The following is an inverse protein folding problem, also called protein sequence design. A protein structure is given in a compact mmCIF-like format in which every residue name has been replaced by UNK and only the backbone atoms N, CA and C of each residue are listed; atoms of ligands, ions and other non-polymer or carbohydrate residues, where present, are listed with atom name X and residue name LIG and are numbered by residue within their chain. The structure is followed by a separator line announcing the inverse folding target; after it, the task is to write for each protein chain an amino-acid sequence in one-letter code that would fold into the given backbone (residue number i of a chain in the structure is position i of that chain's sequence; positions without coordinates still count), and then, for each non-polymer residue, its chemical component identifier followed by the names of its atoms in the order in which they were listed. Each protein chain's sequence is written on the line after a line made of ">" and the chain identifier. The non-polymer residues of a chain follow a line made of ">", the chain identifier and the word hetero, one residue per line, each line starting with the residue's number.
data_IF_016000339583
#
_entry.id   IF_016000339583
#
_cell.length_a   1.000
_cell.length_b   1.000
_cell.length_c   1.000
_cell.angle_alpha   90.00
_cell.angle_beta   90.00
_cell.angle_gamma   90.00
#
_symmetry.space_group_name_H-M   'P 1'
#
loop_
_entity.id
_entity.type
_entity.pdbx_description
1 polymer ?
#
# COMPACT_ATOMS: atom_id res chain seq x y z
N UNK A 1 3.98 -22.07 8.02
CA UNK A 1 2.39 -21.34 8.16
C UNK A 1 2.70 -20.34 6.84
N UNK A 2 1.33 -20.85 6.01
CA UNK A 2 0.90 -19.76 5.31
C UNK A 2 0.62 -18.44 4.94
N UNK A 3 1.18 -17.19 4.85
CA UNK A 3 1.60 -16.07 5.77
C UNK A 3 0.08 -15.85 5.20
N UNK A 4 0.04 -15.70 3.41
CA UNK A 4 -0.96 -15.50 2.62
C UNK A 4 -2.45 -16.12 2.66
N UNK A 5 -2.65 -17.21 3.41
CA UNK A 5 -4.05 -17.73 3.81
C UNK A 5 -4.38 -17.33 5.23
N UNK A 6 -3.45 -16.65 6.16
CA UNK A 6 -4.19 -16.19 7.44
C UNK A 6 -3.93 -14.97 8.13
N UNK A 7 -2.68 -14.24 7.24
CA UNK A 7 -2.67 -12.87 7.74
C UNK A 7 -3.60 -11.71 7.43
N UNK A 8 -4.00 -11.10 8.03
CA UNK A 8 -4.98 -9.95 7.61
C UNK A 8 -4.86 -9.04 8.91
N UNK A 9 -5.20 -7.30 8.92
CA UNK A 9 -5.83 -6.99 10.09
C UNK A 9 -7.40 -7.13 10.02
N UNK A 10 -7.87 -7.13 11.21
CA UNK A 10 -9.33 -7.27 11.44
C UNK A 10 -10.11 -6.85 11.05
N UNK A 11 -11.00 -7.35 10.15
CA UNK A 11 -12.23 -6.66 9.35
C UNK A 11 -12.95 -6.40 9.87
N UNK A 12 -14.14 -6.05 9.15
CA UNK A 12 -15.48 -5.36 9.67
C UNK A 12 -15.09 -4.12 10.17
N UNK A 13 -16.08 -3.30 10.49
CA UNK A 13 -16.28 -1.76 10.96
C UNK A 13 -16.97 -1.33 12.49
N UNK A 14 -16.44 -2.94 13.52
CA UNK A 14 -16.96 -2.66 14.59
C UNK A 14 -15.66 -2.40 15.79
N UNK A 15 -16.17 -1.89 17.02
CA UNK A 15 -15.40 -1.37 17.60
C UNK A 15 -13.46 -2.07 18.04
N UNK A 16 -13.16 -3.42 17.88
CA UNK A 16 -12.24 -4.07 17.46
C UNK A 16 -11.37 -4.40 16.27
N UNK A 17 -12.80 -3.78 14.96
CA UNK A 17 -11.90 -3.83 13.67
C UNK A 17 -10.61 -2.90 13.54
N UNK A 18 -9.57 -3.00 12.48
CA UNK A 18 -8.52 -1.95 12.03
C UNK A 18 -9.15 -0.79 11.68
N UNK A 19 -10.30 -0.87 10.86
CA UNK A 19 -10.93 0.73 10.51
C UNK A 19 -11.40 1.06 11.31
N UNK A 20 -11.59 0.93 12.93
CA UNK A 20 -11.61 1.72 14.02
C UNK A 20 -10.46 2.00 15.22
N UNK A 21 -9.38 1.20 14.63
CA UNK A 21 -8.06 1.22 15.48
C UNK A 21 -7.13 1.31 14.80
N UNK A 22 -6.70 2.35 13.67
CA UNK A 22 -5.85 2.43 12.69
C UNK A 22 -4.93 4.18 12.99
N UNK A 23 -6.00 4.51 14.07
CA UNK A 23 -5.20 6.16 14.36
C UNK A 23 -3.82 5.97 14.28
N UNK A 24 -2.81 5.55 14.91
CA UNK A 24 -1.71 5.38 14.94
C UNK A 24 -1.05 5.41 13.22
N UNK A 25 -1.59 4.73 12.56
CA UNK A 25 -0.88 4.20 11.43
C UNK A 25 -1.45 5.79 10.25
N UNK A 26 -2.66 6.09 10.77
CA UNK A 26 -2.90 7.65 9.94
C UNK A 26 -2.31 8.68 10.76
N UNK A 27 -2.06 8.82 11.87
CA UNK A 27 -1.14 9.53 12.21
C UNK A 27 0.35 9.90 11.86
N UNK A 28 0.73 8.79 11.43
CA UNK A 28 1.89 8.13 10.90
C UNK A 28 2.15 8.44 9.44
N UNK A 29 0.99 8.42 8.80
CA UNK A 29 1.29 8.46 7.16
C UNK A 29 0.64 10.25 7.43
N UNK A 30 -0.05 10.88 8.01
CA UNK A 30 -0.20 12.39 8.00
C UNK A 30 0.94 13.44 7.93
N UNK A 31 1.73 12.65 9.31
CA UNK A 31 3.21 13.23 9.21
C UNK A 31 4.02 13.33 7.85
N UNK A 32 4.41 12.23 6.75
CA UNK A 32 5.03 11.92 6.05
C UNK A 32 4.18 12.82 4.83
N UNK A 33 3.13 13.26 4.91
CA UNK A 33 1.96 13.59 3.53
C UNK A 33 3.14 14.45 2.55
N UNK A 34 3.41 15.20 2.83
CA UNK A 34 4.02 16.43 2.59
C UNK A 34 5.15 15.59 2.25
N UNK A 35 5.71 14.68 1.51
CA UNK A 35 6.64 13.74 1.16
C UNK A 35 6.24 12.84 0.22
N UNK A 36 4.92 12.55 0.24
CA UNK A 36 3.67 11.61 -1.27
C UNK A 36 3.26 12.81 -1.68
N UNK A 37 2.64 14.21 -0.82
CA UNK A 37 2.62 15.23 -2.33
C UNK A 37 3.67 15.89 -3.20
N UNK A 38 4.46 15.83 -2.90
CA UNK A 38 5.79 16.53 -3.22
C UNK A 38 6.44 15.25 -4.70
N UNK A 39 6.37 13.93 -4.12
CA UNK A 39 6.79 13.15 -5.07
C UNK A 39 5.62 12.92 -5.70
N UNK A 40 4.18 12.82 -6.22
CA UNK A 40 3.07 12.71 -7.12
C UNK A 40 3.55 14.57 -8.04
N UNK A 41 3.66 15.47 -7.17
CA UNK A 41 3.89 16.66 -8.34
C UNK A 41 5.34 16.16 -9.37
N UNK A 42 6.44 15.48 -8.61
CA UNK A 42 7.16 15.64 -9.31
C UNK A 42 7.30 14.51 -10.58
N UNK A 43 6.53 13.04 -10.09
CA UNK A 43 5.72 12.13 -11.10
C UNK A 43 4.83 12.91 -12.35
N UNK A 44 4.04 13.19 -11.92
CA UNK A 44 2.62 13.82 -12.89
C UNK A 44 3.66 15.14 -13.85
N UNK A 45 4.26 16.11 -13.36
CA UNK A 45 5.08 16.47 -14.15
C UNK A 45 6.37 16.14 -15.08
N UNK A 46 6.90 15.06 -14.41
CA UNK A 46 7.82 14.22 -15.28
C UNK A 46 7.11 13.40 -16.48
N UNK A 47 5.91 13.09 -16.22
CA UNK A 47 4.84 11.63 -17.09
C UNK A 47 4.35 12.63 -18.57
N UNK A 48 4.09 14.09 -18.30
CA UNK A 48 3.97 14.65 -19.44
C UNK A 48 2.44 15.08 -19.20
N UNK A 49 1.62 15.26 -18.61
CA UNK A 49 0.30 14.89 -18.30
C UNK A 49 -0.09 13.57 -19.21
N UNK A 50 -0.30 12.53 -18.48
CA UNK A 50 -0.62 11.16 -19.38
C UNK A 50 -1.69 11.05 -19.61
N UNK A 51 -2.61 10.29 -20.42
CA UNK A 51 -4.05 9.97 -20.14
C UNK A 51 -4.28 8.97 -19.40
N UNK A 52 -3.49 8.86 -18.83
CA UNK A 52 -4.21 7.29 -17.44
C UNK A 52 -2.94 7.62 -16.63
N UNK A 53 -3.21 8.12 -15.38
CA UNK A 53 -2.48 7.42 -14.34
C UNK A 53 -2.89 6.69 -13.02
N UNK A 54 -1.49 6.15 -12.99
CA UNK A 54 -2.14 4.54 -12.77
C UNK A 54 -1.15 4.50 -10.72
N UNK A 55 -2.04 3.79 -10.23
CA UNK A 55 -2.03 4.19 -8.77
C UNK A 55 -2.54 3.16 -7.87
N UNK A 56 -1.04 2.54 -6.86
CA UNK A 56 -1.43 1.61 -6.38
C UNK A 56 -1.17 1.54 -4.87
N UNK A 57 -1.79 1.04 -4.16
CA UNK A 57 -1.98 1.28 -2.72
C UNK A 57 -1.43 -0.21 -2.27
N UNK A 58 -0.15 -0.90 -1.85
CA UNK A 58 0.38 -1.96 -1.51
C UNK A 58 -0.18 -2.12 0.53
N UNK A 59 -0.79 -3.04 0.42
CA UNK A 59 -1.17 -3.24 2.03
C UNK A 59 -1.93 -2.40 2.39
N UNK A 60 -3.06 -2.10 1.76
CA UNK A 60 -4.42 -1.39 2.16
C UNK A 60 -5.46 -1.36 3.41
N UNK A 61 -4.99 -2.81 3.49
CA UNK A 61 -6.09 -3.61 4.60
C UNK A 61 -7.68 -2.93 4.39
N UNK A 62 -8.48 -2.97 5.84
CA UNK A 62 -9.97 -2.58 5.09
C UNK A 62 -10.28 -1.40 5.72
N UNK A 63 -9.47 -0.98 6.52
CA UNK A 63 -9.69 0.50 7.35
C UNK A 63 -10.06 1.96 6.03
N UNK A 64 -10.34 2.90 6.50
CA UNK A 64 -10.53 4.10 6.11
C UNK A 64 -8.69 5.01 5.37
N UNK A 65 -8.14 4.26 6.15
CA UNK A 65 -6.65 4.83 5.96
C UNK A 65 -6.26 5.13 4.14
N UNK A 66 -6.65 3.64 3.40
CA UNK A 66 -6.41 3.44 1.87
C UNK A 66 -7.08 4.37 1.17
N UNK A 67 -8.45 4.45 1.41
CA UNK A 67 -9.25 5.37 0.62
C UNK A 67 -8.79 7.17 0.74
N UNK A 68 -8.90 7.01 1.91
CA UNK A 68 -8.09 8.50 2.19
C UNK A 68 -6.72 8.96 1.44
N UNK A 69 -6.12 8.31 1.93
CA UNK A 69 -4.79 8.44 0.83
C UNK A 69 -4.98 8.70 -0.50
N UNK A 70 -5.66 7.89 -1.49
CA UNK A 70 -5.84 8.00 -2.66
C UNK A 70 -6.86 8.72 -3.17
N UNK A 71 -7.98 9.20 -2.23
CA UNK A 71 -8.67 10.62 -2.44
C UNK A 71 -7.19 11.85 -2.62
N UNK A 72 -6.43 12.24 -2.01
CA UNK A 72 -5.47 13.26 -1.78
C UNK A 72 -4.60 12.79 -3.26
N UNK A 73 -4.28 11.96 -3.47
CA UNK A 73 -3.54 11.90 -3.96
C UNK A 73 -3.88 11.89 -5.62
N UNK A 74 -5.69 11.33 -6.02
CA UNK A 74 -6.41 12.36 -6.94
C UNK A 74 -6.58 13.55 -6.71
N UNK A 75 -6.67 14.09 -6.24
CA UNK A 75 -7.20 15.51 -5.67
C UNK A 75 -5.70 16.19 -6.34
N UNK A 76 -4.84 16.04 -5.90
CA UNK A 76 -2.97 16.59 -6.32
C UNK A 76 -3.19 16.86 -7.61
N UNK A 77 -3.02 15.68 -8.07
CA UNK A 77 -2.80 15.18 -9.79
C UNK A 77 -3.97 16.18 -10.90
N UNK A 78 -5.27 16.13 -10.11
CA UNK A 78 -6.46 16.83 -10.52
C UNK A 78 -6.04 18.59 -10.39
N UNK A 79 -5.43 19.03 -9.59
CA UNK A 79 -4.65 20.52 -8.97
C UNK A 79 -3.75 20.73 -9.94
N UNK A 80 -3.04 19.96 -10.07
CA UNK A 80 -1.82 19.92 -11.15
C UNK A 80 -2.44 20.29 -12.62
N UNK A 81 -3.26 19.21 -12.65
CA UNK A 81 -3.57 19.04 -14.65
C UNK A 81 -4.43 20.36 -14.57
N UNK A 82 -5.25 20.91 -13.56
CA UNK A 82 -5.78 22.34 -13.59
C UNK A 82 -4.90 23.72 -14.01
N UNK A 83 -3.65 23.28 -13.01
CA UNK A 83 -3.22 24.76 -13.08
C UNK A 83 -2.19 24.78 -14.28
N UNK A 84 -1.65 23.55 -15.03
CA UNK A 84 -0.98 23.34 -16.06
C UNK A 84 -2.17 23.11 -17.51
N UNK A 85 -3.63 23.77 -16.94
CA UNK A 85 -4.30 23.74 -18.43
C UNK A 85 -4.47 22.55 -18.73
N UNK A 86 -4.49 21.27 -18.64
CA UNK A 86 -4.33 19.87 -19.08
C UNK A 86 -5.38 19.14 -19.01
N UNK A 87 -6.36 18.62 -19.87
CA UNK A 87 -7.06 17.51 -19.04
C UNK A 87 -6.80 16.49 -17.94
N UNK A 88 -7.68 16.92 -16.86
CA UNK A 88 -7.46 15.35 -16.12
C UNK A 88 -6.98 14.42 -16.48
N UNK A 89 -6.40 13.10 -16.07
CA UNK A 89 -6.01 12.01 -16.73
C UNK A 89 -7.45 10.61 -16.21
N UNK A 90 -7.71 9.76 -16.85
CA UNK A 90 -8.50 8.80 -15.75
C UNK A 90 -7.62 8.13 -15.22
N UNK A 91 -7.91 8.02 -13.80
CA UNK A 91 -7.22 7.52 -12.44
C UNK A 91 -7.56 5.95 -13.11
N UNK A 92 -6.94 5.13 -12.66
CA UNK A 92 -6.71 3.42 -12.01
C UNK A 92 -5.75 3.15 -10.93
N UNK A 93 -6.61 3.03 -9.99
CA UNK A 93 -6.73 2.71 -8.62
C UNK A 93 -6.79 1.15 -8.04
N UNK A 94 -5.13 0.67 -7.92
CA UNK A 94 -4.95 -0.97 -7.34
C UNK A 94 -5.11 -0.94 -5.78
N UNK A 95 -5.86 -1.24 -5.18
CA UNK A 95 -5.97 -1.61 -3.99
C UNK A 95 -4.89 -3.06 -3.28
N UNK A 96 -4.09 -2.98 -2.88
CA UNK A 96 -3.46 -4.69 -2.83
C UNK A 96 -3.28 -4.95 -1.33
N UNK A 97 -3.83 -5.89 -1.02
CA UNK A 97 -3.53 -6.79 0.43
C UNK A 97 -3.47 -8.40 -0.45
N UNK A 98 -3.54 -9.11 1.05
CA UNK A 98 -3.57 -10.48 1.20
C UNK A 98 -4.65 -10.93 0.58
N UNK A 99 -4.75 -11.92 -0.08
CA UNK A 99 -6.40 -12.61 -0.30
C UNK A 99 -7.42 -13.02 0.87
N UNK A 100 -6.53 -12.56 2.26
CA UNK A 100 -8.00 -13.24 3.24
C UNK A 100 -8.19 -11.69 3.98
N UNK A 101 -7.75 -10.62 3.28
CA UNK A 101 -8.14 -8.95 3.61
C UNK A 101 -9.89 -9.11 3.52
N UNK A 102 -10.40 -7.93 4.63
CA UNK A 102 -11.65 -7.77 4.32
C UNK A 102 -11.82 -6.76 3.03
N UNK A 103 -11.64 -7.17 1.87
CA UNK A 103 -11.70 -5.85 0.83
C UNK A 103 -13.53 -6.33 0.15
N UNK A 104 -14.06 -6.63 1.12
CA UNK A 104 -15.94 -6.10 1.09
C UNK A 104 -16.31 -4.92 1.72
N UNK A 105 -15.88 -4.75 3.18
CA UNK A 105 -16.07 -3.61 3.83
C UNK A 105 -15.06 -2.19 2.86
N UNK A 106 -14.17 -2.53 2.08
CA UNK A 106 -14.00 -1.29 0.86
C UNK A 106 -14.67 -1.22 -0.07
N UNK A 107 -15.38 -2.42 -0.53
CA UNK A 107 -16.44 -2.30 -1.66
C UNK A 107 -17.78 -1.56 -1.30
N UNK A 108 -17.87 -1.90 -0.35
CA UNK A 108 -18.84 -1.13 0.87
C UNK A 108 -18.99 0.26 0.53
N UNK A 109 -17.64 1.11 1.12
CA UNK A 109 -17.34 2.40 1.27
C UNK A 109 -17.25 2.99 -0.69
N UNK A 110 -17.08 2.28 -1.54
CA UNK A 110 -16.45 3.03 -2.67
C UNK A 110 -17.82 4.15 -3.62
N UNK A 111 -19.02 3.37 -3.38
CA UNK A 111 -20.13 4.57 -3.58
C UNK A 111 -19.80 6.24 -3.18
N UNK A 112 -20.07 5.67 -1.56
CA UNK A 112 -19.77 7.36 -0.90
C UNK A 112 -18.56 7.87 -1.35
N UNK A 113 -17.38 7.32 -1.44
CA UNK A 113 -16.08 7.52 -2.02
C UNK A 113 -15.95 8.14 -3.05
N UNK A 114 -16.80 7.81 -4.02
CA UNK A 114 -16.97 8.12 -5.45
C UNK A 114 -17.98 9.57 -5.56
N UNK A 115 -18.65 9.34 -4.70
CA UNK A 115 -20.06 10.34 -4.54
C UNK A 115 -18.78 12.05 -4.14
N UNK A 116 -18.01 11.43 -3.27
CA UNK A 116 -17.16 12.88 -2.66
C UNK A 116 -16.58 13.33 -2.97
N UNK A 117 -15.67 12.43 -4.35
CA UNK A 117 -14.42 12.88 -5.41
C UNK A 117 -15.34 13.36 -6.51
N UNK A 118 -16.65 13.14 -6.68
CA UNK A 118 -17.42 14.20 -7.41
C UNK A 118 -18.32 15.30 -6.86
N UNK A 119 -18.16 15.20 -5.95
CA UNK A 119 -18.84 16.87 -5.14
C UNK A 119 -17.74 17.26 -4.97
N UNK A 120 -16.81 17.33 -4.80
CA UNK A 120 -15.81 18.56 -4.75
C UNK A 120 -15.42 18.95 -5.86
N UNK A 121 -15.36 18.24 -7.50
CA UNK A 121 -14.94 19.03 -8.89
C UNK A 121 -15.78 19.42 -9.56
N UNK A 122 -16.95 20.59 -8.45
CA UNK A 122 -18.16 20.97 -9.21
C UNK A 122 -17.63 21.82 -10.53
N UNK A 123 -16.80 22.44 -10.60
CA UNK A 123 -16.47 23.28 -12.04
C UNK A 123 -15.39 22.47 -12.88
N UNK A 124 -14.94 20.93 -12.82
CA UNK A 124 -14.21 20.24 -13.73
C UNK A 124 -14.91 18.94 -14.31
N UNK A 125 -14.04 18.98 -15.47
CA UNK A 125 -14.79 17.71 -16.31
C UNK A 125 -14.45 16.54 -15.18
N UNK A 126 -15.41 15.53 -14.91
CA UNK A 126 -15.12 14.83 -14.06
C UNK A 126 -14.12 13.48 -14.67
N UNK A 127 -13.14 13.36 -14.42
CA UNK A 127 -12.26 12.50 -14.51
C UNK A 127 -12.94 10.72 -14.06
N UNK A 128 -12.38 9.77 -15.22
CA UNK A 128 -12.61 8.61 -14.93
C UNK A 128 -11.81 8.29 -13.59
N UNK A 129 -12.94 7.46 -12.26
CA UNK A 129 -12.09 6.76 -11.21
C UNK A 129 -12.04 5.35 -11.86
N UNK A 130 -10.80 4.66 -11.62
CA UNK A 130 -11.68 3.27 -11.68
C UNK A 130 -10.84 2.45 -10.88
N UNK A 131 -11.75 1.81 -9.51
CA UNK A 131 -10.95 1.53 -8.76
C UNK A 131 -11.39 -0.09 -8.50
N UNK A 132 -9.99 -0.73 -8.50
CA UNK A 132 -9.94 -2.70 -8.12
C UNK A 132 -9.17 -3.42 -7.12
N UNK A 133 -9.77 -3.88 -6.51
CA UNK A 133 -8.93 -4.82 -5.52
C UNK A 133 -7.89 -6.23 -6.07
N UNK A 134 -6.32 -5.97 -6.16
CA UNK A 134 -5.59 -6.71 -6.31
C UNK A 134 -5.12 -7.85 -4.88
N UNK A 135 -5.63 -9.20 -5.25
CA UNK A 135 -5.86 -9.48 -3.90
C UNK A 135 -4.25 -10.24 -4.59
N UNK A 136 -3.06 -10.72 -3.06
CA UNK A 136 -1.85 -10.95 -3.41
C UNK A 136 -0.59 -10.26 -2.85
N UNK A 137 0.11 -11.50 -2.67
CA UNK A 137 1.53 -10.43 -1.79
C UNK A 137 2.45 -9.36 -2.67
N UNK A 138 2.25 -8.51 -2.13
CA UNK A 138 3.60 -7.81 -2.66
C UNK A 138 4.08 -7.89 -2.85
N UNK A 139 5.06 -9.22 -2.32
CA UNK A 139 6.48 -9.72 -2.56
C UNK A 139 6.69 -10.61 -4.27
N UNK A 140 5.65 -10.42 -4.59
CA UNK A 140 5.38 -11.28 -6.12
C UNK A 140 5.17 -9.63 -7.06
N UNK A 141 4.71 -10.40 -8.21
CA UNK A 141 4.13 -9.86 -9.30
C UNK A 141 2.59 -9.66 -9.27
N UNK A 142 2.37 -8.60 -9.19
CA UNK A 142 0.44 -7.93 -8.97
C UNK A 142 0.05 -7.61 -10.50
N UNK A 143 0.94 -6.85 -10.86
CA UNK A 143 0.71 -6.00 -12.24
C UNK A 143 1.12 -6.16 -13.49
N UNK A 144 0.89 -5.53 -14.68
CA UNK A 144 1.21 -5.56 -15.84
C UNK A 144 2.26 -4.98 -15.61
N UNK A 145 3.76 -4.89 -16.69
CA UNK A 145 4.83 -4.11 -16.65
C UNK A 145 4.45 -2.42 -17.21
N UNK A 146 4.89 -1.83 -16.73
CA UNK A 146 4.99 -0.24 -16.64
C UNK A 146 3.47 0.30 -16.88
N UNK A 147 2.67 -0.36 -15.24
CA UNK A 147 1.65 0.33 -15.77
C UNK A 147 0.92 1.41 -14.31
N UNK A 148 1.76 1.07 -13.55
CA UNK A 148 1.80 2.09 -12.36
C UNK A 148 2.71 3.43 -12.63
N UNK A 149 2.18 4.46 -11.67
CA UNK A 149 3.18 5.26 -12.20
C UNK A 149 3.15 6.38 -10.72
N UNK A 150 2.74 5.57 -9.69
CA UNK A 150 2.45 5.46 -7.98
C UNK A 150 2.35 4.80 -7.06
N UNK A 151 3.21 4.67 -7.03
CA UNK A 151 3.17 3.11 -5.90
C UNK A 151 3.25 3.80 -4.35
N UNK A 152 2.22 3.58 -3.64
CA UNK A 152 2.13 4.20 -2.20
C UNK A 152 2.28 2.64 -1.47
N UNK A 153 2.75 2.74 -0.27
CA UNK A 153 2.81 1.58 0.25
C UNK A 153 3.23 2.68 2.04
N UNK A 154 2.31 1.91 3.51
CA UNK A 154 2.28 2.55 4.73
C UNK A 154 1.83 1.52 5.73
N UNK A 155 2.65 1.14 6.32
CA UNK A 155 2.87 0.68 7.33
C UNK A 155 2.52 -1.05 6.88
N UNK A 156 3.25 -1.64 5.87
CA UNK A 156 2.66 -3.10 5.49
C UNK A 156 4.52 -3.66 4.98
N UNK A 157 5.22 -2.96 4.47
CA UNK A 157 6.50 -3.41 4.44
C UNK A 157 7.46 -3.53 5.10
N UNK A 158 7.09 -3.69 6.90
CA UNK A 158 7.68 -4.71 7.72
C UNK A 158 7.11 -5.61 8.49
N UNK A 159 6.06 -6.38 7.45
CA UNK A 159 5.55 -7.38 7.40
C UNK A 159 6.35 -8.23 6.67
N UNK A 160 7.50 -9.36 7.24
CA UNK A 160 7.93 -10.36 6.05
C UNK A 160 7.24 -11.41 5.34
N UNK A 161 7.32 -12.01 4.29
CA UNK A 161 6.83 -13.01 3.81
C UNK A 161 6.94 -14.23 3.83
N UNK A 162 7.70 -14.88 5.49
CA UNK A 162 7.40 -16.00 6.54
C UNK A 162 8.36 -15.38 7.43
N UNK A 163 8.49 -16.22 8.51
CA UNK A 163 9.09 -16.12 9.76
C UNK A 163 10.63 -16.96 9.55
N UNK A 164 11.25 -15.87 9.67
CA UNK A 164 12.95 -15.96 9.51
C UNK A 164 12.88 -17.39 9.80
N UNK A 165 13.59 -17.88 9.02
CA UNK A 165 14.60 -19.92 8.65
C UNK A 165 15.72 -19.52 9.99
N UNK A 166 16.49 -20.03 10.83
CA UNK A 166 16.78 -20.66 11.77
C UNK A 166 16.91 -20.04 13.44
N UNK A 167 15.52 -20.03 13.30
CA UNK A 167 14.84 -19.66 14.99
C UNK A 167 14.79 -20.79 15.43
N UNK A 168 15.40 -22.02 14.97
CA UNK A 168 14.81 -23.06 15.98
C UNK A 168 16.07 -24.36 15.59
N UNK A 169 16.47 -24.10 17.05
CA UNK A 169 17.84 -25.58 17.00
C UNK A 169 17.02 -26.84 16.10
N UNK A 170 18.29 -28.13 15.96
CA UNK A 170 17.79 -28.85 15.63
C UNK A 170 17.16 -29.93 15.70
N UNK A 171 16.31 -29.81 16.79
CA UNK A 171 15.47 -30.61 17.77
C UNK A 171 14.15 -29.56 17.73
N UNK A 172 14.13 -28.71 16.96
CA UNK A 172 13.04 -27.99 16.10
C UNK A 172 12.58 -27.26 18.00
N UNK A 173 13.46 -27.15 18.86
CA UNK A 173 13.23 -25.74 20.00
C UNK A 173 12.90 -24.11 19.93
N UNK A 174 12.26 -23.95 20.02
CA UNK A 174 13.00 -22.41 19.59
C UNK A 174 14.37 -21.46 20.22
N UNK A 175 14.74 -21.23 19.06
CA UNK A 175 16.13 -20.05 19.96
C UNK A 175 15.56 -18.96 20.31
N UNK A 176 14.18 -18.16 20.50
CA UNK A 176 14.32 -16.92 20.92
C UNK A 176 13.04 -17.46 22.22
N UNK A 177 13.90 -18.00 22.98
CA UNK A 177 12.65 -18.41 24.05
C UNK A 177 12.22 -17.30 24.82
N UNK A 178 10.76 -17.47 25.15
CA UNK A 178 10.33 -16.61 25.67
C UNK A 178 9.49 -15.41 25.26
N UNK A 179 9.52 -15.27 23.75
CA UNK A 179 9.58 -13.77 23.28
C UNK A 179 9.00 -14.36 21.41
N UNK A 180 8.23 -13.62 20.78
CA UNK A 180 7.61 -13.63 20.41
C UNK A 180 8.33 -13.08 18.74
N UNK A 181 9.26 -12.21 19.14
CA UNK A 181 10.22 -10.88 18.08
C UNK A 181 11.31 -10.89 19.06
N UNK A 182 12.53 -10.03 17.94
CA UNK A 182 13.39 -9.66 18.59
C UNK A 182 13.26 -8.64 19.58
N UNK A 183 14.52 -8.72 20.86
CA UNK A 183 14.01 -8.37 21.99
C UNK A 183 15.92 -8.13 22.66
N UNK A 184 15.70 -7.26 23.26
CA UNK A 184 16.92 -7.32 24.55
C UNK A 184 17.41 -8.56 24.98
N UNK A 185 16.50 -9.82 25.33
CA UNK A 185 17.22 -10.81 25.61
C UNK A 185 17.47 -12.13 24.70
N UNK A 186 17.13 -11.30 23.06
CA UNK A 186 18.04 -11.94 22.13
C UNK A 186 18.91 -12.32 21.38
N UNK A 187 18.96 -13.38 21.24
CA UNK A 187 20.32 -13.70 20.86
C UNK A 187 20.44 -13.30 19.88
N UNK A 188 22.22 -12.80 18.95
CA UNK A 188 22.44 -12.36 18.08
C UNK A 188 21.87 -12.59 16.77
N UNK A 189 22.08 -14.16 16.71
CA UNK A 189 21.18 -14.49 15.51
C UNK A 189 20.01 -15.20 15.27
N UNK A 190 19.31 -14.36 15.86
CA UNK A 190 17.75 -13.88 15.88
C UNK A 190 17.56 -13.29 15.13
N UNK A 191 18.39 -11.66 15.67
CA UNK A 191 18.42 -10.49 14.77
C UNK A 191 18.72 -11.03 13.39
N UNK A 192 20.27 -11.21 13.26
CA UNK A 192 20.50 -11.95 12.21
C UNK A 192 19.48 -12.54 10.86
N UNK A 193 18.58 -13.69 11.40
CA UNK A 193 17.89 -14.20 10.84
C UNK A 193 16.50 -13.37 10.43
N UNK A 194 16.24 -12.33 11.28
CA UNK A 194 15.27 -11.36 10.57
C UNK A 194 15.81 -9.76 9.58
N UNK A 195 16.59 -9.36 10.18
CA UNK A 195 17.39 -8.69 8.73
C UNK A 195 17.90 -9.71 7.66
N UNK A 196 18.00 -10.71 7.35
CA UNK A 196 18.43 -11.39 6.40
C UNK A 196 16.92 -11.63 5.45
N UNK A 197 16.06 -12.35 6.20
CA UNK A 197 14.73 -12.39 5.91
C UNK A 197 14.51 -11.05 5.13
N UNK A 198 14.48 -9.98 5.73
CA UNK A 198 13.86 -8.62 5.05
C UNK A 198 14.83 -8.04 4.11
N UNK A 199 15.91 -8.61 4.32
CA UNK A 199 16.71 -8.00 2.93
C UNK A 199 16.32 -8.78 1.50
N UNK A 200 15.91 -10.25 1.75
CA UNK A 200 15.40 -10.82 0.81
C UNK A 200 14.21 -10.47 0.34
N UNK A 201 12.97 -10.40 1.35
CA UNK A 201 11.79 -10.01 0.89
C UNK A 201 11.74 -8.33 -0.04
N UNK A 202 12.43 -6.98 0.92
CA UNK A 202 12.65 -6.25 0.57
C UNK A 202 13.05 -6.05 -1.16
N UNK A 203 14.08 -6.94 -1.28
CA UNK A 203 15.13 -7.03 -2.32
C UNK A 203 13.59 -7.52 -3.69
N UNK A 204 13.10 -8.20 -3.38
CA UNK A 204 12.12 -9.17 -3.92
C UNK A 204 10.95 -8.26 -4.11
N UNK A 205 10.65 -7.28 -3.72
CA UNK A 205 9.60 -6.10 -3.04
C UNK A 205 9.86 -5.09 -4.35
N UNK A 206 11.19 -4.52 -4.29
CA UNK A 206 11.86 -3.51 -5.14
C UNK A 206 11.94 -3.69 -6.84
N UNK A 207 12.61 -5.29 -6.44
CA UNK A 207 12.60 -5.98 -8.46
C UNK A 207 10.89 -5.79 -9.13
N UNK A 208 10.11 -6.20 -8.26
CA UNK A 208 8.67 -6.42 -8.49
C UNK A 208 7.93 -5.15 -8.81
N UNK A 209 8.03 -4.79 -8.02
CA UNK A 209 7.55 -2.87 -8.31
C UNK A 209 8.82 -2.31 -9.46
N UNK A 210 10.12 -2.72 -9.68
CA UNK A 210 10.35 -2.00 -10.65
C UNK A 210 10.43 -2.50 -12.59
N UNK A 211 9.55 -3.55 -11.97
CA UNK A 211 9.30 -4.37 -13.35
C UNK A 211 7.39 -3.75 -13.50
N UNK A 212 6.55 -2.91 -12.89
CA UNK A 212 5.65 -3.00 -12.74
C UNK A 212 5.39 -1.25 -13.13
N UNK A 213 6.37 -0.01 -12.66
CA UNK A 213 6.19 1.00 -12.04
C UNK A 213 6.68 1.44 -14.03
N UNK A 214 6.34 2.73 -14.38
CA UNK A 214 7.04 3.02 -15.52
C UNK A 214 8.50 3.72 -15.66
N UNK A 215 8.93 3.85 -16.33
CA UNK A 215 10.61 4.51 -16.14
C UNK A 215 10.33 5.70 -15.84
N UNK A 216 11.17 6.51 -14.56
CA UNK A 216 11.16 7.59 -14.21
C UNK A 216 10.14 7.83 -13.44
N UNK A 217 9.60 7.00 -12.68
CA UNK A 217 8.23 7.34 -12.05
C UNK A 217 8.24 6.68 -10.35
N UNK A 218 7.55 7.01 -9.92
CA UNK A 218 7.62 6.75 -8.35
C UNK A 218 6.64 5.72 -7.43
#
# INVERSE_FOLDING_TARGET
>A
MDIEKVFHMNGGIGNNSYAKNSHLQKKGSDMVKHITMEAIEQVYLSTGAPASFGIADLGCSSGPNSLSIVKEIIQAVQSLSSSHLQPPPEFRVYLNDLPTNDFNSIFKALPDFCRELQNEGKNQNPSGFFIGAYPGSFYQRLFPNNCLHFVYSSYSLHWLSRVPEGLRNELGEPLNRGTIYISERSPISIAEAYVKQFRRDFGEFLRKRAEEVVSGDC
#
